data_IF_542099533592
#
_entry.id   IF_542099533592
#
_cell.length_a   1.000
_cell.length_b   1.000
_cell.length_c   1.000
_cell.angle_alpha   90.00
_cell.angle_beta   90.00
_cell.angle_gamma   90.00
#
_symmetry.space_group_name_H-M   'P 1'
#
loop_
_entity.id
_entity.type
_entity.pdbx_description
1 polymer ?
#
# COMPACT_ATOMS: atom_id res chain seq x y z
N UNK A 1 -26.20 12.91 -23.03
CA UNK A 1 -25.35 13.34 -21.94
C UNK A 1 -26.55 12.98 -21.02
N UNK A 2 -26.03 11.86 -20.45
CA UNK A 2 -26.67 11.15 -19.36
C UNK A 2 -26.97 12.08 -17.82
N UNK A 3 -27.74 13.16 -17.67
CA UNK A 3 -28.06 13.73 -16.24
C UNK A 3 -27.78 12.61 -15.19
N UNK A 4 -26.26 12.89 -14.71
CA UNK A 4 -26.11 12.03 -13.65
C UNK A 4 -27.04 12.24 -12.21
N UNK A 5 -28.34 11.38 -12.43
CA UNK A 5 -29.38 12.17 -11.16
C UNK A 5 -28.17 11.71 -9.85
N UNK A 6 -28.06 12.83 -9.11
CA UNK A 6 -27.48 12.63 -7.60
C UNK A 6 -28.42 11.55 -6.67
N UNK A 7 -29.26 11.04 -6.62
CA UNK A 7 -29.82 10.02 -6.11
C UNK A 7 -29.79 8.55 -6.78
N UNK A 8 -29.12 8.36 -8.09
CA UNK A 8 -28.50 7.17 -8.60
C UNK A 8 -26.88 7.53 -8.51
N UNK A 9 -26.38 8.01 -7.87
CA UNK A 9 -25.00 7.93 -7.20
C UNK A 9 -25.25 7.34 -5.77
N UNK A 10 -25.66 7.54 -5.07
CA UNK A 10 -25.83 7.71 -3.43
C UNK A 10 -26.49 6.04 -3.66
N UNK A 11 -27.30 6.12 -4.24
CA UNK A 11 -27.70 4.43 -4.19
C UNK A 11 -26.85 3.26 -4.70
N UNK A 12 -25.66 3.69 -5.83
CA UNK A 12 -24.36 3.12 -6.32
C UNK A 12 -23.49 2.77 -5.31
N UNK A 13 -23.39 3.88 -4.24
CA UNK A 13 -22.58 4.07 -3.24
C UNK A 13 -22.73 3.28 -2.32
N UNK A 14 -23.83 3.38 -1.63
CA UNK A 14 -24.74 2.17 -0.76
C UNK A 14 -24.61 0.94 -1.42
N UNK A 15 -24.75 0.30 -2.06
CA UNK A 15 -24.71 -0.70 -2.72
C UNK A 15 -22.98 -1.59 -2.43
N UNK A 16 -22.20 -0.60 -3.02
CA UNK A 16 -20.37 -0.46 -3.06
C UNK A 16 -20.54 -0.97 -1.62
N UNK A 17 -20.92 -0.06 -0.40
CA UNK A 17 -20.87 -0.45 0.69
C UNK A 17 -21.16 -1.51 1.71
N UNK A 18 -22.73 -2.04 1.09
CA UNK A 18 -22.55 -2.92 0.75
C UNK A 18 -22.13 -4.16 1.03
N UNK A 19 -21.27 -4.44 -0.15
CA UNK A 19 -20.54 -5.49 -0.77
C UNK A 19 -18.92 -5.96 0.47
N UNK A 20 -19.05 -6.26 1.36
CA UNK A 20 -18.09 -7.13 2.64
C UNK A 20 -16.11 -7.00 1.86
N UNK A 21 -16.97 -7.65 0.76
CA UNK A 21 -15.31 -8.22 -0.31
C UNK A 21 -14.83 -7.13 -1.06
N UNK A 22 -15.86 -5.91 -1.75
CA UNK A 22 -15.10 -4.63 -2.19
C UNK A 22 -14.76 -4.12 -0.94
N UNK A 23 -15.08 -4.14 0.33
CA UNK A 23 -14.65 -2.75 1.58
C UNK A 23 -13.34 -3.56 2.08
N UNK A 24 -13.39 -4.77 2.03
CA UNK A 24 -12.06 -5.64 2.47
C UNK A 24 -10.65 -5.23 1.60
N UNK A 25 -11.22 -5.19 0.41
CA UNK A 25 -10.12 -4.70 -0.67
C UNK A 25 -9.64 -3.54 -0.73
N UNK A 26 -10.66 -2.34 -0.63
CA UNK A 26 -10.88 -1.01 -0.84
C UNK A 26 -9.68 -0.97 0.56
N UNK A 27 -10.11 -1.21 1.74
CA UNK A 27 -9.32 -0.81 2.77
C UNK A 27 -7.85 -1.39 3.30
N UNK A 28 -7.68 -2.69 2.47
CA UNK A 28 -5.91 -3.30 2.09
C UNK A 28 -5.51 -2.43 1.27
N UNK A 29 -6.26 -2.27 -0.06
CA UNK A 29 -5.25 -1.42 -1.19
C UNK A 29 -5.02 -0.02 -0.57
N UNK A 30 -5.87 0.64 0.10
CA UNK A 30 -5.67 2.09 1.04
C UNK A 30 -4.31 2.11 2.36
N UNK A 31 -4.54 1.53 2.43
CA UNK A 31 -3.91 0.75 4.07
C UNK A 31 -2.24 0.55 3.45
N UNK A 32 -2.38 -0.09 2.62
CA UNK A 32 -0.99 -0.74 1.85
C UNK A 32 -0.57 0.96 1.02
N UNK A 33 -1.13 1.44 0.33
CA UNK A 33 -0.31 3.12 -0.13
C UNK A 33 -0.09 3.80 0.86
N UNK A 34 -1.06 3.81 1.80
CA UNK A 34 -0.63 5.26 2.52
C UNK A 34 0.20 4.59 4.06
N UNK A 35 0.45 3.36 4.27
CA UNK A 35 1.95 2.57 4.98
C UNK A 35 3.28 3.03 3.95
N UNK A 36 3.07 2.15 2.69
CA UNK A 36 4.06 2.42 1.53
C UNK A 36 4.50 4.17 1.40
N UNK A 37 3.56 5.14 1.09
CA UNK A 37 3.87 7.03 1.39
C UNK A 37 4.61 7.05 2.96
N UNK A 38 4.13 6.98 3.78
CA UNK A 38 5.27 6.98 5.31
C UNK A 38 6.05 6.17 4.99
N UNK A 39 6.45 5.39 4.50
CA UNK A 39 7.53 4.68 4.41
C UNK A 39 8.46 5.75 3.34
N UNK A 40 8.31 6.24 2.13
CA UNK A 40 9.29 6.99 1.65
C UNK A 40 9.18 8.43 2.34
N UNK A 41 8.43 8.71 2.98
CA UNK A 41 8.61 9.89 3.51
C UNK A 41 9.68 10.15 4.67
N UNK A 42 9.56 8.76 5.88
CA UNK A 42 10.63 8.36 6.77
C UNK A 42 11.68 8.17 6.68
N UNK A 43 12.00 7.00 5.28
CA UNK A 43 13.41 6.44 5.29
C UNK A 43 14.15 7.39 4.87
N UNK A 44 14.18 8.54 4.27
CA UNK A 44 15.70 9.18 4.05
C UNK A 44 15.36 10.18 4.86
N UNK A 45 14.57 10.48 5.81
CA UNK A 45 14.96 11.56 6.75
C UNK A 45 15.18 10.65 8.50
N UNK A 46 15.13 9.25 8.34
CA UNK A 46 16.43 8.71 9.04
C UNK A 46 17.73 8.33 8.68
N UNK A 47 18.06 8.08 7.68
CA UNK A 47 19.31 7.88 6.84
C UNK A 47 19.64 9.43 6.86
N UNK A 48 18.92 10.22 6.84
CA UNK A 48 19.90 12.15 7.28
C UNK A 48 20.24 12.06 8.88
N UNK A 49 19.20 11.44 9.68
CA UNK A 49 19.86 11.26 11.35
C UNK A 49 20.90 10.13 11.51
N UNK A 50 20.81 9.50 10.91
CA UNK A 50 22.14 8.41 10.70
C UNK A 50 23.52 8.74 9.94
N UNK A 51 23.66 10.42 9.47
CA UNK A 51 24.60 11.58 9.01
C UNK A 51 25.06 10.75 7.43
N UNK A 52 24.27 10.53 6.92
CA UNK A 52 24.36 9.68 5.70
C UNK A 52 24.45 10.57 4.48
N UNK A 53 25.41 10.65 3.19
CA UNK A 53 25.45 12.01 2.27
C UNK A 53 24.13 11.33 1.60
N UNK A 54 23.35 12.57 0.92
CA UNK A 54 22.97 12.22 -0.09
C UNK A 54 22.55 11.21 -1.26
N UNK A 55 23.86 11.32 -1.41
CA UNK A 55 23.92 9.95 -2.68
C UNK A 55 24.12 8.96 -1.83
N UNK A 56 24.46 8.41 -0.76
CA UNK A 56 24.26 7.38 0.19
C UNK A 56 22.57 6.82 0.58
N UNK A 57 22.02 8.20 0.78
CA UNK A 57 20.67 7.95 0.96
C UNK A 57 19.86 7.43 -0.34
N UNK A 58 20.34 7.73 -1.30
CA UNK A 58 19.49 7.12 -2.63
C UNK A 58 19.84 5.99 -2.38
N UNK A 59 20.87 5.34 -2.34
CA UNK A 59 21.53 4.01 -2.73
C UNK A 59 20.39 3.34 -1.71
N UNK A 60 20.89 3.02 -0.41
CA UNK A 60 20.21 2.86 0.68
C UNK A 60 18.33 2.91 0.63
N UNK A 61 17.85 4.32 -0.10
CA UNK A 61 16.03 4.34 -0.16
C UNK A 61 16.10 3.26 -1.58
N UNK A 62 16.73 3.09 -2.18
CA UNK A 62 16.51 2.11 -3.67
C UNK A 62 16.23 0.90 -3.78
N UNK A 63 16.35 0.20 -2.13
CA UNK A 63 15.83 -1.08 -1.49
C UNK A 63 14.51 -0.97 -1.88
N UNK A 64 13.44 0.01 -1.26
CA UNK A 64 12.29 -0.09 -1.48
C UNK A 64 11.19 -0.18 -2.69
N UNK A 65 11.75 0.59 -3.84
CA UNK A 65 11.02 0.33 -5.12
C UNK A 65 11.42 -0.64 -5.66
N UNK A 66 12.60 -1.47 -5.62
CA UNK A 66 13.01 -2.33 -6.13
C UNK A 66 12.32 -3.57 -5.51
N UNK A 67 12.08 -3.77 -4.00
CA UNK A 67 11.33 -4.73 -3.48
C UNK A 67 9.58 -4.54 -3.69
N UNK A 68 9.14 -3.77 -4.21
CA UNK A 68 7.81 -3.56 -4.99
C UNK A 68 7.71 -3.65 -6.68
N UNK A 69 8.58 -2.98 -7.32
CA UNK A 69 9.06 -4.41 -8.16
C UNK A 69 9.21 -5.60 -8.33
N UNK A 70 9.80 -6.26 -7.99
CA UNK A 70 9.85 -7.80 -7.65
C UNK A 70 8.32 -8.29 -6.88
N UNK A 71 7.46 -7.52 -5.86
CA UNK A 71 6.05 -7.86 -5.46
C UNK A 71 5.43 -7.98 -6.82
N UNK A 72 5.40 -7.20 -7.61
CA UNK A 72 4.81 -6.59 -8.67
C UNK A 72 4.85 -7.88 -9.84
N UNK A 73 6.23 -8.30 -9.98
CA UNK A 73 6.66 -9.30 -10.95
C UNK A 73 5.80 -10.91 -10.23
N UNK A 74 6.07 -11.12 -9.09
CA UNK A 74 5.42 -11.99 -8.50
C UNK A 74 4.20 -12.41 -8.63
N UNK A 75 3.36 -11.14 -8.15
CA UNK A 75 1.92 -11.06 -8.69
C UNK A 75 1.41 -11.49 -10.09
N UNK A 76 2.30 -10.71 -11.03
CA UNK A 76 2.39 -10.84 -12.43
C UNK A 76 1.81 -13.07 -12.72
N UNK A 77 2.82 -13.51 -11.89
CA UNK A 77 2.70 -15.16 -12.12
C UNK A 77 1.88 -15.40 -10.86
N UNK A 78 1.54 -15.15 -10.13
CA UNK A 78 1.10 -16.19 -8.92
C UNK A 78 -0.33 -15.60 -9.27
N UNK A 79 -0.88 -14.50 -8.76
CA UNK A 79 -2.19 -14.26 -8.93
C UNK A 79 -3.23 -14.72 -10.03
N UNK A 80 -2.86 -15.61 -11.08
CA UNK A 80 -3.54 -16.17 -11.84
C UNK A 80 -3.83 -17.95 -10.93
N UNK A 81 -2.43 -18.08 -10.39
CA UNK A 81 -2.91 -19.14 -9.68
C UNK A 81 -3.69 -19.45 -8.36
N UNK A 82 -3.19 -18.09 -7.68
CA UNK A 82 -3.97 -18.13 -5.96
C UNK A 82 -5.05 -17.03 -5.68
N UNK A 83 -5.25 -16.33 -6.63
CA UNK A 83 -6.50 -15.34 -6.58
C UNK A 83 -5.67 -14.02 -6.09
N UNK A 84 -6.78 -13.35 -5.98
CA UNK A 84 -6.38 -11.73 -5.62
C UNK A 84 -6.41 -11.49 -4.22
N UNK A 85 -7.41 -12.23 -3.56
CA UNK A 85 -7.85 -12.34 -2.24
C UNK A 85 -6.13 -12.91 -1.55
N UNK A 86 -5.80 -14.41 -2.01
CA UNK A 86 -4.85 -14.70 -1.09
C UNK A 86 -4.09 -14.01 -0.98
N UNK A 87 -3.46 -13.46 -2.75
CA UNK A 87 -2.03 -12.82 -3.17
C UNK A 87 -2.08 -11.44 -1.71
N UNK A 88 -3.32 -10.51 -1.54
CA UNK A 88 -3.81 -9.78 -0.66
C UNK A 88 -3.44 -10.13 0.82
N UNK A 89 -4.01 -10.94 1.26
CA UNK A 89 -3.72 -11.03 2.31
C UNK A 89 -1.96 -11.85 2.90
N UNK A 90 -1.64 -12.70 1.98
CA UNK A 90 0.20 -12.77 2.04
C UNK A 90 0.50 -11.70 2.13
N UNK A 91 0.38 -10.67 1.52
CA UNK A 91 0.81 -9.53 1.42
C UNK A 91 0.73 -8.59 2.32
N UNK A 92 -0.62 -8.50 3.12
CA UNK A 92 -1.02 -7.93 3.78
C UNK A 92 -0.11 -8.67 5.29
N UNK A 93 0.11 -9.50 5.70
CA UNK A 93 1.01 -10.54 6.56
C UNK A 93 2.39 -10.19 6.55
N UNK A 94 3.02 -9.96 5.12
CA UNK A 94 4.40 -9.29 5.17
C UNK A 94 4.27 -8.09 5.66
N UNK A 95 3.77 -7.09 5.28
CA UNK A 95 3.16 -6.14 5.87
C UNK A 95 3.42 -5.95 7.11
N UNK A 96 2.69 -6.81 7.95
CA UNK A 96 2.27 -6.59 9.15
C UNK A 96 4.03 -7.22 10.29
N UNK A 97 4.20 -7.73 9.25
CA UNK A 97 5.78 -8.42 10.14
C UNK A 97 7.13 -7.57 9.58
N UNK A 98 6.94 -6.65 8.91
CA UNK A 98 7.65 -6.13 8.50
C UNK A 98 7.54 -4.60 9.24
N UNK A 99 6.22 -4.03 9.63
CA UNK A 99 6.14 -3.28 10.24
C UNK A 99 6.47 -3.23 11.52
N UNK A 100 6.33 -4.90 12.14
CA UNK A 100 6.72 -5.57 13.67
C UNK A 100 8.08 -5.37 13.84
N UNK A 101 8.98 -5.91 12.75
CA UNK A 101 10.10 -5.77 12.73
C UNK A 101 10.97 -4.17 12.67
N UNK A 102 10.32 -3.52 12.11
CA UNK A 102 10.76 -1.97 12.13
C UNK A 102 10.81 -1.44 13.67
N UNK A 103 9.75 -1.50 14.01
CA UNK A 103 8.90 -0.92 15.60
C UNK A 103 10.28 -1.67 16.40
N UNK A 104 10.40 -3.16 17.09
CA UNK A 104 11.34 -3.92 17.41
C UNK A 104 12.56 -3.25 17.22
N UNK A 105 13.48 -2.92 15.85
CA UNK A 105 14.44 -2.14 15.80
C UNK A 105 14.50 -0.83 16.29
N UNK A 106 13.44 0.01 16.12
CA UNK A 106 13.38 1.08 16.61
C UNK A 106 13.65 1.23 18.80
N UNK A 107 12.76 0.43 18.74
CA UNK A 107 12.80 0.03 20.39
C UNK A 107 13.97 -0.50 21.05
N UNK A 108 14.96 -1.50 20.17
CA UNK A 108 16.23 -1.66 20.85
C UNK A 108 17.44 -1.03 20.42
N UNK A 109 17.14 0.47 19.94
CA UNK A 109 17.97 1.49 19.23
C UNK A 109 19.18 0.32 17.88
N UNK A 110 18.65 -0.34 17.45
CA UNK A 110 19.25 -1.27 16.80
C UNK A 110 19.14 -0.61 15.11
N UNK A 111 19.35 0.73 15.16
CA UNK A 111 19.20 1.53 13.80
C UNK A 111 20.59 1.44 12.75
N UNK A 112 20.78 0.84 11.84
CA UNK A 112 21.22 1.04 11.22
C UNK A 112 21.26 1.09 10.10
N UNK A 113 21.41 1.72 8.50
CA UNK A 113 21.23 1.78 7.20
C UNK A 113 21.23 0.32 6.29
N UNK A 114 21.32 -0.82 6.98
CA UNK A 114 21.10 -1.79 6.19
C UNK A 114 20.21 -2.64 6.56
N UNK A 115 19.62 -2.65 7.82
CA UNK A 115 18.32 -3.13 8.44
C UNK A 115 17.19 -2.25 8.30
N UNK A 116 17.14 -0.75 7.63
CA UNK A 116 16.16 0.13 7.50
C UNK A 116 16.10 -0.07 6.12
N UNK A 117 16.94 -0.59 5.00
CA UNK A 117 17.07 -0.99 3.61
C UNK A 117 16.23 -2.16 3.52
N UNK A 118 16.77 -2.90 4.55
CA UNK A 118 16.02 -4.56 4.53
C UNK A 118 14.65 -4.60 4.66
N UNK A 119 14.55 -3.56 5.66
CA UNK A 119 12.52 -4.11 6.22
C UNK A 119 12.01 -2.70 5.00
N UNK A 120 13.00 -2.07 4.21
CA UNK A 120 11.95 -0.93 3.15
C UNK A 120 12.18 -1.79 2.08
N UNK A 121 12.90 -2.92 1.65
CA UNK A 121 12.36 -4.04 0.57
C UNK A 121 11.70 -4.85 1.16
N UNK A 122 11.86 -5.28 2.34
CA UNK A 122 10.40 -6.75 2.43
C UNK A 122 9.04 -5.59 2.25
N UNK A 123 9.08 -4.46 3.27
CA UNK A 123 7.79 -3.16 2.99
C UNK A 123 7.36 -3.25 1.25
N UNK A 124 8.17 -2.80 0.51
CA UNK A 124 7.95 -2.81 -0.91
C UNK A 124 7.36 -3.76 -1.75
N UNK A 125 8.27 -4.77 -1.29
CA UNK A 125 7.83 -6.25 -1.61
C UNK A 125 6.35 -6.63 -1.61
N UNK A 126 5.83 -6.44 -0.10
CA UNK A 126 4.56 -6.54 0.26
C UNK A 126 3.79 -5.48 -0.37
N UNK A 127 3.74 -4.16 -0.43
CA UNK A 127 3.32 -2.99 -1.47
C UNK A 127 2.94 -3.46 -3.01
N UNK A 128 3.85 -4.26 -3.12
CA UNK A 128 3.81 -4.73 -4.63
C UNK A 128 2.72 -6.05 -5.02
N UNK A 129 2.34 -6.71 -3.77
CA UNK A 129 1.71 -7.83 -3.52
C UNK A 129 0.16 -7.26 -3.25
N UNK A 130 0.00 -6.33 -2.41
CA UNK A 130 -1.09 -5.82 -2.21
C UNK A 130 -1.99 -5.26 -2.87
N UNK A 131 -1.00 -4.32 -2.96
CA UNK A 131 -1.94 -2.51 -3.70
C UNK A 131 -2.31 -3.47 -5.11
N UNK A 132 -1.83 -4.00 -5.89
CA UNK A 132 -2.24 -4.38 -7.39
C UNK A 132 -3.44 -5.18 -7.50
N UNK A 133 -3.33 -6.40 -6.35
CA UNK A 133 -4.63 -7.45 -6.29
C UNK A 133 -5.47 -6.98 -5.63
N UNK A 134 -5.08 -6.21 -4.44
CA UNK A 134 -6.92 -5.60 -3.54
C UNK A 134 -7.88 -4.19 -4.78
N UNK A 135 -6.66 -3.95 -5.22
CA UNK A 135 -7.27 -3.04 -6.36
C UNK A 135 -8.06 -3.54 -7.34
N UNK A 136 -7.70 -4.68 -8.18
CA UNK A 136 -8.34 -5.76 -8.65
C UNK A 136 -9.60 -5.96 -8.28
N UNK A 137 -9.33 -6.44 -7.32
CA UNK A 137 -10.29 -7.36 -6.59
C UNK A 137 -11.51 -6.22 -6.34
N UNK A 138 -11.26 -4.85 -5.51
CA UNK A 138 -12.03 -4.13 -5.65
C UNK A 138 -13.12 -3.84 -6.41
N UNK A 139 -12.33 -3.95 -7.96
CA UNK A 139 -13.32 -3.85 -9.08
C UNK A 139 -13.84 -4.54 -9.05
N UNK A 140 -13.31 -6.22 -9.20
CA UNK A 140 -13.69 -7.13 -9.40
C UNK A 140 -15.03 -7.59 -8.53
N UNK A 141 -15.25 -6.93 -7.47
CA UNK A 141 -15.93 -7.38 -6.55
C UNK A 141 -17.34 -6.57 -6.49
N UNK A 142 -16.97 -4.70 -7.37
CA UNK A 142 -18.26 -4.17 -7.46
C UNK A 142 -19.08 -4.65 -9.06
N UNK A 143 -18.44 -5.58 -9.60
CA UNK A 143 -19.18 -5.56 -11.01
C UNK A 143 -19.67 -4.86 -11.83
N UNK A 144 -21.23 -4.80 -11.85
CA UNK A 144 -21.57 -3.28 -12.64
C UNK A 144 -20.93 -2.01 -12.24
N UNK A 145 -20.76 -1.59 -11.00
CA UNK A 145 -20.35 -0.54 -10.69
C UNK A 145 -18.48 -0.19 -10.97
N UNK A 146 -18.14 -0.87 -10.94
CA UNK A 146 -16.31 -0.90 -11.34
C UNK A 146 -15.50 0.37 -11.87
N UNK A 147 -16.92 1.24 -12.55
CA UNK A 147 -16.45 2.56 -12.97
C UNK A 147 -16.38 3.85 -11.37
N UNK A 148 -17.46 3.24 -10.73
CA UNK A 148 -17.49 4.26 -9.13
C UNK A 148 -16.42 3.63 -8.47
N UNK A 149 -16.40 2.58 -8.27
CA UNK A 149 -15.26 1.64 -7.61
C UNK A 149 -14.03 1.97 -7.47
N UNK A 150 -13.41 1.86 -9.27
CA UNK A 150 -11.74 2.34 -9.02
C UNK A 150 -12.11 3.69 -8.58
N UNK A 151 -12.87 4.67 -8.87
CA UNK A 151 -12.72 5.82 -8.11
C UNK A 151 -12.59 5.95 -6.90
N UNK A 152 -13.74 5.73 -6.21
CA UNK A 152 -13.62 5.52 -4.83
C UNK A 152 -12.17 4.60 -4.35
N UNK A 153 -11.67 3.58 -4.41
CA UNK A 153 -10.70 3.36 -4.53
C UNK A 153 -9.26 4.11 -4.57
N UNK A 154 -9.04 4.39 -5.57
CA UNK A 154 -8.28 5.96 -5.84
C UNK A 154 -8.16 6.79 -5.28
N UNK A 155 -9.92 7.61 -4.69
CA UNK A 155 -9.65 8.54 -4.18
C UNK A 155 -9.47 8.24 -2.20
N UNK A 156 -9.63 6.96 -1.71
CA UNK A 156 -8.97 6.45 -0.32
C UNK A 156 -8.03 6.11 -0.37
N UNK A 157 -7.17 5.85 -1.46
CA UNK A 157 -5.10 5.65 -1.81
C UNK A 157 -5.03 6.78 -1.56
N UNK A 158 -5.41 8.14 -2.04
CA UNK A 158 -4.38 9.01 -1.93
C UNK A 158 -4.95 9.39 -0.50
N UNK A 159 -6.31 9.57 0.36
CA UNK A 159 -6.66 10.20 1.45
C UNK A 159 -5.24 9.46 2.26
N UNK A 160 -5.79 8.42 2.26
CA UNK A 160 -4.75 7.72 3.13
C UNK A 160 -3.28 8.12 3.07
N UNK A 161 -2.32 8.25 2.01
CA UNK A 161 -1.59 8.71 1.39
C UNK A 161 -0.86 10.07 2.24
N UNK A 162 -2.08 10.87 1.80
CA UNK A 162 -2.16 12.41 2.94
C UNK A 162 -1.58 12.40 4.01
N UNK A 163 -2.87 11.75 4.61
CA UNK A 163 -2.67 11.66 6.26
C UNK A 163 -1.97 11.00 6.63
N UNK A 164 -0.77 9.90 6.09
CA UNK A 164 0.60 9.26 6.63
C UNK A 164 1.50 10.30 6.20
N UNK A 165 1.25 10.68 4.93
CA UNK A 165 2.29 11.89 5.27
C UNK A 165 2.55 12.77 5.98
N UNK A 166 1.55 13.61 6.27
CA UNK A 166 1.29 14.54 7.48
C UNK A 166 1.67 14.33 8.44
N UNK A 167 1.19 13.09 9.25
CA UNK A 167 1.87 12.35 10.22
C UNK A 167 3.39 12.41 10.37
N UNK A 168 4.11 12.49 9.56
CA UNK A 168 5.18 12.60 9.45
C UNK A 168 6.45 14.12 9.42
N UNK A 169 5.43 14.57 8.89
CA UNK A 169 5.71 16.36 8.51
C UNK A 169 5.52 17.02 9.96
N UNK A 170 4.85 16.70 11.14
CA UNK A 170 4.19 17.10 12.34
C UNK A 170 5.20 16.40 13.29
#
# INVERSE_FOLDING_TARGET
MEIIVPRLLISEYYELFSNRLFLAFVIASACSVGIFLCMIGFVPYEYSRLGLSPGEIGVWFAATPVGYMFGNFITRWMAQKWGLESMTLIGSIICFLSIGLLFLMTMGELQNPFLISFTGLVMGFSAGLVIPNATMGAIASAGRLAGSASGFTGALQMGFGVIGGSMIAA
#
